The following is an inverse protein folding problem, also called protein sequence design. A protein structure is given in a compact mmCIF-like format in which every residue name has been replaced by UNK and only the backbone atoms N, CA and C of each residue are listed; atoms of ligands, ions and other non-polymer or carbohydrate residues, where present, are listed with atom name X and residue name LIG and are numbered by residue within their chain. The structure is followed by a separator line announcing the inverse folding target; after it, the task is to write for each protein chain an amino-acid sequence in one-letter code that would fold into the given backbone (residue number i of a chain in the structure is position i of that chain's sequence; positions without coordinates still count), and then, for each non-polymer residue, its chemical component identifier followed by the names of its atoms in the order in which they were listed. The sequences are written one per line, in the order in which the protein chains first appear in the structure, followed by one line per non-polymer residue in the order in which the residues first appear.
data_IF_661566746338
#
_entry.id   IF_661566746338
#
_cell.length_a   1.000
_cell.length_b   1.000
_cell.length_c   1.000
_cell.angle_alpha   90.00
_cell.angle_beta   90.00
_cell.angle_gamma   90.00
#
_symmetry.space_group_name_H-M   'P 1'
#
loop_
_entity.id
_entity.type
_entity.pdbx_description
1 polymer ?
#
# COMPACT_ATOMS: atom_id res chain seq x y z
N UNK A 1 -47.03 -56.37 -27.35
CA UNK A 1 -47.47 -55.44 -27.68
C UNK A 1 -47.70 -53.69 -26.96
N UNK A 2 -48.08 -52.68 -27.75
CA UNK A 2 -47.84 -51.54 -27.43
C UNK A 2 -48.10 -51.17 -25.34
N UNK A 3 -47.42 -50.53 -25.16
CA UNK A 3 -47.97 -49.18 -24.32
C UNK A 3 -48.41 -49.19 -23.22
N UNK A 4 -47.84 -47.67 -22.41
CA UNK A 4 -48.37 -47.42 -21.43
C UNK A 4 -48.04 -46.09 -20.82
N UNK A 5 -48.52 -44.94 -21.43
CA UNK A 5 -47.58 -43.53 -21.29
C UNK A 5 -48.60 -42.58 -19.97
N UNK A 6 -48.09 -41.95 -19.27
CA UNK A 6 -48.90 -41.06 -18.47
C UNK A 6 -47.75 -39.98 -17.56
N UNK A 7 -48.58 -39.08 -17.86
CA UNK A 7 -47.37 -37.74 -17.23
C UNK A 7 -48.88 -37.54 -16.32
N UNK A 8 -47.94 -36.89 -14.97
CA UNK A 8 -49.02 -36.42 -13.71
C UNK A 8 -48.90 -35.09 -13.73
N UNK A 9 -50.02 -34.63 -12.92
CA UNK A 9 -50.62 -33.37 -13.00
C UNK A 9 -50.03 -31.92 -12.66
N UNK A 10 -50.01 -30.93 -12.92
CA UNK A 10 -49.92 -29.58 -12.16
C UNK A 10 -50.80 -28.95 -11.33
N UNK A 11 -50.55 -27.92 -10.43
CA UNK A 11 -50.86 -26.68 -9.21
C UNK A 11 -52.61 -27.19 -8.83
N UNK A 12 -51.90 -26.38 -7.72
CA UNK A 12 -52.93 -25.76 -6.34
C UNK A 12 -52.11 -24.95 -6.38
N UNK A 13 -52.34 -23.54 -6.42
CA UNK A 13 -52.32 -21.74 -5.52
C UNK A 13 -52.99 -21.97 -4.85
N UNK A 14 -52.74 -21.50 -3.62
CA UNK A 14 -53.66 -21.44 -2.68
C UNK A 14 -53.03 -19.78 -1.29
N UNK A 15 -54.16 -19.00 -0.76
CA UNK A 15 -53.82 -17.92 -0.31
C UNK A 15 -53.01 -18.00 1.10
N UNK A 16 -52.00 -16.55 0.85
CA UNK A 16 -52.20 -16.11 2.42
C UNK A 16 -51.63 -16.68 3.57
N UNK A 17 -51.27 -16.07 4.04
CA UNK A 17 -50.77 -15.67 5.97
C UNK A 17 -49.38 -14.75 5.75
N UNK A 18 -49.43 -13.57 5.71
CA UNK A 18 -48.81 -12.73 6.81
C UNK A 18 -47.28 -12.95 7.51
N UNK A 19 -46.13 -12.15 7.47
CA UNK A 19 -45.26 -12.07 7.98
C UNK A 19 -44.29 -10.74 7.88
N UNK A 20 -44.34 -9.36 8.71
CA UNK A 20 -44.50 -8.39 8.89
C UNK A 20 -42.64 -8.78 9.21
N UNK A 21 -41.64 -7.41 8.20
CA UNK A 21 -40.84 -7.38 9.05
C UNK A 21 -40.03 -5.66 8.69
N UNK A 22 -40.01 -5.02 9.84
CA UNK A 22 -40.65 -3.63 9.88
C UNK A 22 -39.75 -2.91 9.18
N UNK A 23 -39.84 -1.49 8.49
CA UNK A 23 -39.32 -0.36 8.61
C UNK A 23 -38.43 0.01 9.18
N UNK A 24 -37.18 0.29 8.48
CA UNK A 24 -36.02 1.04 8.60
C UNK A 24 -34.51 0.78 8.38
N UNK A 25 -34.17 0.47 6.85
CA UNK A 25 -32.97 0.49 6.96
C UNK A 25 -32.57 1.69 5.92
N UNK A 26 -32.70 3.47 6.40
CA UNK A 26 -31.94 4.23 5.71
C UNK A 26 -30.51 3.66 5.25
N UNK A 27 -30.67 3.77 3.63
CA UNK A 27 -29.75 4.20 2.58
C UNK A 27 -28.87 5.33 3.03
N UNK A 28 -28.14 4.82 3.95
CA UNK A 28 -27.04 5.79 4.18
C UNK A 28 -26.16 6.15 2.88
N UNK A 29 -26.50 6.26 1.94
CA UNK A 29 -25.57 6.86 0.61
C UNK A 29 -24.59 8.00 0.68
N UNK A 30 -23.23 7.81 1.34
CA UNK A 30 -22.47 9.22 1.56
C UNK A 30 -21.09 7.86 1.42
N UNK A 31 -20.07 8.40 0.60
CA UNK A 31 -20.29 9.11 -0.32
C UNK A 31 -18.56 8.71 -1.25
N UNK A 32 -18.61 8.84 -2.88
CA UNK A 32 -17.75 8.14 -3.78
C UNK A 32 -17.14 9.28 -4.45
N UNK A 33 -17.46 10.67 -3.76
CA UNK A 33 -16.48 11.94 -4.46
C UNK A 33 -14.90 11.85 -3.76
N UNK A 34 -14.36 11.10 -3.04
CA UNK A 34 -13.30 11.36 -1.48
C UNK A 34 -11.87 10.88 -2.54
N UNK A 35 -12.28 10.10 -4.05
CA UNK A 35 -11.55 8.86 -3.73
C UNK A 35 -10.42 9.65 -5.29
N UNK A 36 -11.28 10.47 -6.18
CA UNK A 36 -10.81 11.28 -7.75
C UNK A 36 -10.04 12.17 -6.80
N UNK A 37 -10.35 13.25 -6.21
CA UNK A 37 -9.87 14.24 -5.79
C UNK A 37 -8.80 14.22 -5.16
N UNK A 38 -8.68 12.77 -4.45
CA UNK A 38 -7.35 12.48 -3.59
C UNK A 38 -5.76 12.35 -4.66
N UNK A 39 -6.29 11.24 -5.44
CA UNK A 39 -5.79 10.40 -6.54
C UNK A 39 -5.04 11.89 -7.46
N UNK A 40 -5.94 13.00 -7.96
CA UNK A 40 -5.41 14.26 -8.95
C UNK A 40 -4.87 15.33 -7.94
N UNK A 41 -4.96 15.21 -6.36
CA UNK A 41 -4.43 15.83 -5.35
C UNK A 41 -2.84 15.63 -5.01
N UNK A 42 -2.73 14.28 -4.94
CA UNK A 42 -1.28 13.26 -4.96
C UNK A 42 -0.74 13.42 -5.82
N UNK A 43 -1.36 13.45 -7.40
CA UNK A 43 -0.33 13.22 -8.44
C UNK A 43 0.49 14.96 -9.30
N UNK A 44 -0.57 15.59 -8.55
CA UNK A 44 -0.10 17.29 -8.51
C UNK A 44 1.16 18.09 -7.43
N UNK A 45 0.55 17.19 -6.28
CA UNK A 45 1.58 17.25 -4.90
C UNK A 45 2.95 16.73 -5.67
N UNK A 46 3.31 15.34 -5.97
CA UNK A 46 4.17 14.70 -6.80
C UNK A 46 4.90 15.27 -7.84
N UNK A 47 4.46 16.10 -8.57
CA UNK A 47 4.54 17.09 -9.34
C UNK A 47 5.42 18.20 -8.93
N UNK A 48 4.80 19.06 -7.84
CA UNK A 48 5.42 20.33 -7.26
C UNK A 48 6.57 19.80 -6.70
N UNK A 49 7.10 19.07 -5.99
CA UNK A 49 7.93 18.91 -4.92
C UNK A 49 9.06 18.18 -5.64
N UNK A 50 9.49 18.18 -6.78
CA UNK A 50 10.90 17.27 -7.25
C UNK A 50 11.94 18.50 -7.25
N UNK A 51 11.63 20.00 -6.70
CA UNK A 51 12.12 21.05 -6.60
C UNK A 51 12.30 21.68 -4.90
N UNK A 52 12.06 20.93 -3.95
CA UNK A 52 11.87 21.14 -3.10
C UNK A 52 13.56 20.10 -2.23
N UNK A 53 14.27 19.90 -2.84
CA UNK A 53 15.28 19.29 -1.98
C UNK A 53 16.51 19.88 -1.51
N UNK A 54 16.03 21.34 -0.53
CA UNK A 54 17.18 22.18 -0.14
C UNK A 54 16.84 22.07 1.32
N UNK A 55 15.80 21.42 1.88
CA UNK A 55 15.62 21.63 3.53
C UNK A 55 14.26 20.95 4.72
N UNK A 56 15.15 19.52 4.49
CA UNK A 56 15.40 18.47 5.18
C UNK A 56 15.69 18.64 6.49
N UNK A 57 14.85 18.96 8.23
CA UNK A 57 15.70 18.62 8.65
C UNK A 57 17.08 17.49 9.04
N UNK A 58 18.14 17.70 10.27
CA UNK A 58 18.84 16.51 10.22
C UNK A 58 18.18 15.87 10.60
N UNK A 59 17.34 15.45 11.93
CA UNK A 59 16.66 14.53 12.67
C UNK A 59 16.11 13.83 12.05
N UNK A 60 15.01 14.23 11.27
CA UNK A 60 14.38 13.59 9.75
C UNK A 60 15.42 12.75 8.64
N UNK A 61 16.99 12.71 8.45
CA UNK A 61 17.39 12.06 7.59
C UNK A 61 18.21 11.07 8.27
N UNK A 62 18.20 11.23 9.77
CA UNK A 62 18.77 10.53 10.78
C UNK A 62 17.54 9.03 10.92
N UNK A 63 17.14 9.54 11.67
CA UNK A 63 15.15 8.86 11.21
C UNK A 63 15.14 7.74 9.90
N UNK A 64 15.93 8.21 8.51
CA UNK A 64 15.62 7.98 7.70
C UNK A 64 17.14 6.78 7.61
N UNK A 65 17.85 7.04 7.84
CA UNK A 65 18.98 6.09 7.77
C UNK A 65 18.69 4.57 8.79
N UNK A 66 18.13 5.37 10.06
CA UNK A 66 17.72 4.32 11.08
C UNK A 66 16.87 3.14 10.59
N UNK A 67 15.94 4.56 10.07
CA UNK A 67 14.42 3.38 9.57
C UNK A 67 15.02 2.13 8.51
N UNK A 68 15.53 2.51 7.66
CA UNK A 68 15.81 1.85 6.62
C UNK A 68 16.63 0.60 6.90
N UNK A 69 17.66 0.86 7.70
CA UNK A 69 18.33 -0.25 8.51
C UNK A 69 17.40 -1.25 9.15
N UNK A 70 15.71 -1.26 9.47
CA UNK A 70 15.44 -1.99 10.07
C UNK A 70 15.11 -3.23 8.74
N UNK A 71 15.14 -2.82 7.46
CA UNK A 71 14.71 -3.89 6.10
C UNK A 71 15.75 -5.19 6.21
N UNK A 72 15.33 -6.34 6.62
CA UNK A 72 16.27 -7.22 6.24
C UNK A 72 15.60 -8.31 4.75
N UNK A 73 16.21 -8.00 3.65
CA UNK A 73 15.94 -8.62 2.44
C UNK A 73 15.70 -10.16 2.78
N UNK A 74 15.44 -10.90 2.17
CA UNK A 74 15.33 -12.40 2.33
C UNK A 74 16.20 -12.84 1.21
N UNK A 75 16.42 -12.24 0.63
CA UNK A 75 17.57 -12.30 -0.64
C UNK A 75 18.19 -11.65 -1.14
N UNK A 76 20.01 -11.60 -1.45
CA UNK A 76 20.98 -10.88 -1.13
C UNK A 76 20.28 -9.15 -1.79
N UNK A 77 20.68 -8.06 -1.30
CA UNK A 77 21.42 -7.26 -1.95
C UNK A 77 20.30 -5.80 -2.50
N UNK A 78 19.03 -6.26 -2.40
CA UNK A 78 17.60 -4.91 -3.10
C UNK A 78 17.83 -4.04 -1.75
N UNK A 79 18.26 -2.52 -2.21
CA UNK A 79 18.32 -1.34 -1.79
C UNK A 79 16.84 -1.04 -1.44
N UNK A 80 16.75 -0.64 -0.13
CA UNK A 80 15.52 0.28 0.61
C UNK A 80 15.94 1.58 -0.36
N UNK A 81 14.34 2.11 -0.94
CA UNK A 81 13.87 3.43 -1.19
C UNK A 81 13.12 3.72 -0.34
N UNK A 82 13.25 4.87 -0.46
CA UNK A 82 12.51 5.92 0.28
C UNK A 82 11.65 7.02 -0.83
N UNK A 83 10.71 7.78 -0.33
CA UNK A 83 10.32 8.99 -0.58
C UNK A 83 10.16 9.95 0.70
N UNK A 84 10.24 11.03 0.66
CA UNK A 84 9.77 12.21 1.58
C UNK A 84 9.51 13.21 0.99
N UNK A 85 8.64 13.67 1.87
CA UNK A 85 7.78 14.96 1.31
C UNK A 85 7.48 15.63 2.64
N UNK A 86 7.36 16.86 2.42
CA UNK A 86 6.75 18.29 3.34
C UNK A 86 5.47 18.52 2.71
N UNK A 87 4.04 18.07 3.50
CA UNK A 87 2.85 18.13 3.02
C UNK A 87 2.26 18.44 4.30
N UNK A 88 1.04 19.40 3.55
CA UNK A 88 0.53 20.11 4.81
C UNK A 88 0.52 20.35 6.33
N UNK A 89 2.06 20.83 6.28
CA UNK A 89 2.81 21.06 7.26
C UNK A 89 3.08 20.13 8.17
N UNK A 90 2.94 18.69 7.65
CA UNK A 90 3.83 17.61 8.12
C UNK A 90 5.07 16.84 7.54
N UNK A 91 5.77 16.03 7.90
CA UNK A 91 6.71 15.30 7.13
C UNK A 91 6.38 14.07 6.97
N UNK A 92 5.99 13.42 5.74
CA UNK A 92 5.74 12.28 4.92
C UNK A 92 6.96 11.70 5.00
N UNK A 93 7.01 10.18 5.34
CA UNK A 93 8.38 9.43 4.31
C UNK A 93 7.19 7.92 4.20
N UNK A 94 7.92 7.12 3.03
CA UNK A 94 7.41 6.41 2.60
C UNK A 94 8.75 5.75 2.07
N UNK A 95 8.82 4.15 2.94
CA UNK A 95 9.77 3.36 2.61
C UNK A 95 9.70 2.38 1.95
N UNK A 96 10.10 1.17 0.89
CA UNK A 96 9.72 0.15 -0.04
C UNK A 96 11.04 -0.23 -0.03
N UNK A 97 10.92 -1.91 -0.30
CA UNK A 97 12.41 -2.27 -1.27
C UNK A 97 11.98 -2.44 -2.51
N UNK A 98 13.27 -2.11 -2.95
CA UNK A 98 13.76 -2.04 -4.41
C UNK A 98 13.31 -3.17 -5.50
N UNK A 99 12.66 -3.22 -6.51
CA UNK A 99 12.24 -4.24 -7.26
C UNK A 99 13.53 -5.10 -7.97
N UNK A 100 13.80 -6.06 -8.49
CA UNK A 100 14.89 -6.40 -9.14
C UNK A 100 13.95 -6.51 -10.89
N UNK A 101 14.88 -6.29 -11.42
CA UNK A 101 14.86 -6.58 -12.90
C UNK A 101 15.63 -7.67 -13.38
N UNK A 102 15.07 -8.69 -14.36
CA UNK A 102 15.45 -9.39 -15.10
C UNK A 102 16.22 -9.21 -16.19
N UNK A 103 17.78 -9.50 -16.14
CA UNK A 103 18.57 -9.16 -17.67
C UNK A 103 19.24 -10.23 -17.94
N UNK A 104 18.60 -10.39 -19.54
CA UNK A 104 19.40 -11.38 -20.50
C UNK A 104 18.19 -12.50 -20.38
N UNK A 105 18.89 -13.28 -21.30
CA UNK A 105 17.56 -14.40 -21.62
C UNK A 105 16.04 -14.02 -22.20
N UNK A 106 15.05 -15.19 -21.87
CA UNK A 106 13.57 -14.88 -22.50
C UNK A 106 12.61 -13.77 -21.27
N UNK A 107 12.68 -13.30 -20.41
CA UNK A 107 12.63 -12.63 -19.64
C UNK A 107 13.21 -11.38 -19.39
N UNK A 108 13.80 -10.95 -20.13
CA UNK A 108 14.89 -9.52 -19.73
C UNK A 108 13.74 -8.54 -20.30
N UNK A 109 14.02 -7.77 -19.02
CA UNK A 109 13.38 -5.98 -18.55
C UNK A 109 12.15 -6.57 -18.06
N UNK A 110 11.58 -7.89 -17.13
CA UNK A 110 11.12 -8.20 -16.21
C UNK A 110 11.21 -7.72 -14.51
N UNK A 111 10.87 -6.87 -14.52
CA UNK A 111 10.45 -6.25 -12.83
C UNK A 111 10.01 -7.63 -12.08
N UNK A 112 10.62 -8.07 -10.66
CA UNK A 112 10.80 -9.49 -9.92
C UNK A 112 10.84 -8.91 -8.30
N UNK A 113 9.69 -9.06 -7.91
CA UNK A 113 9.40 -8.51 -6.38
C UNK A 113 10.43 -8.88 -5.34
N UNK A 114 11.28 -8.45 -4.68
CA UNK A 114 12.07 -8.88 -3.82
C UNK A 114 10.98 -9.02 -1.97
N UNK A 115 11.14 -10.06 -1.52
CA UNK A 115 11.07 -10.36 -0.35
C UNK A 115 11.61 -10.02 0.35
N UNK A 116 11.25 -9.59 1.85
CA UNK A 116 11.86 -8.72 2.91
C UNK A 116 10.92 -8.99 4.44
N UNK A 117 11.57 -9.22 5.80
CA UNK A 117 11.48 -8.83 6.96
C UNK A 117 11.28 -7.79 6.85
N UNK A 118 10.89 -6.68 7.64
CA UNK A 118 10.93 -5.22 8.35
C UNK A 118 10.49 -5.24 9.93
N UNK A 119 11.01 -4.66 10.59
CA UNK A 119 11.40 -4.43 12.56
C UNK A 119 10.45 -3.62 12.80
N UNK A 120 9.02 -4.09 12.79
CA UNK A 120 8.12 -3.11 13.55
C UNK A 120 8.44 -2.67 14.57
N UNK A 121 8.69 -3.70 15.56
CA UNK A 121 9.12 -2.87 17.28
C UNK A 121 9.89 -2.03 16.96
N UNK A 122 10.95 -2.19 16.56
CA UNK A 122 12.31 -1.17 16.22
C UNK A 122 12.22 -0.03 15.91
N UNK A 123 10.89 0.05 14.91
CA UNK A 123 10.48 1.36 14.42
C UNK A 123 9.63 1.80 15.16
N UNK A 124 8.63 1.42 15.88
CA UNK A 124 7.95 1.90 17.03
C UNK A 124 8.92 2.33 18.45
N UNK A 125 10.07 1.96 18.65
CA UNK A 125 11.08 2.21 19.14
C UNK A 125 11.18 3.39 19.15
N UNK A 126 11.57 4.22 17.60
CA UNK A 126 11.71 5.47 17.12
C UNK A 126 10.89 6.26 17.34
N UNK A 127 9.56 6.64 17.74
CA UNK A 127 8.73 7.39 18.39
C UNK A 127 8.58 7.56 19.71
N UNK A 128 8.72 9.05 20.14
CA UNK A 128 7.81 9.60 21.24
C UNK A 128 6.19 8.83 21.78
N UNK A 129 5.65 9.25 20.61
CA UNK A 129 4.11 9.00 20.71
C UNK A 129 4.22 8.56 18.98
N UNK A 130 2.99 7.53 19.33
CA UNK A 130 2.83 6.73 18.23
C UNK A 130 0.83 7.03 18.32
N UNK A 131 0.29 8.20 17.56
CA UNK A 131 -0.93 8.64 17.52
C UNK A 131 -1.74 7.60 16.48
N UNK A 132 -1.04 6.73 15.81
CA UNK A 132 -2.28 5.91 15.24
C UNK A 132 -1.36 5.05 14.55
N UNK A 133 -1.39 3.64 14.60
CA UNK A 133 -0.85 2.68 13.64
C UNK A 133 -1.93 1.34 12.50
N UNK A 134 -1.18 1.86 11.24
CA UNK A 134 -2.94 0.99 9.97
C UNK A 134 -2.07 0.30 9.14
N UNK A 135 -2.74 -1.13 9.55
CA UNK A 135 -2.17 -1.62 8.24
C UNK A 135 -3.56 -2.27 7.18
N UNK A 136 -3.23 -1.43 6.14
CA UNK A 136 -3.94 -1.36 4.93
C UNK A 136 -3.77 -2.10 3.98
N UNK A 137 -4.43 -3.37 3.45
CA UNK A 137 -4.80 -3.67 2.75
C UNK A 137 -5.71 -2.54 1.51
N UNK A 138 -4.79 -2.89 0.40
CA UNK A 138 -5.66 -2.36 -1.49
C UNK A 138 -5.77 -3.23 -2.16
N UNK A 139 -6.96 -3.66 -2.40
CA UNK A 139 -7.56 -4.52 -2.98
C UNK A 139 -7.92 -4.31 -4.59
N UNK A 140 -7.70 -4.76 -5.66
CA UNK A 140 -7.40 -4.00 -7.29
C UNK A 140 -8.84 -3.35 -7.42
N UNK A 141 -9.64 -4.14 -7.03
CA UNK A 141 -11.22 -3.94 -7.77
C UNK A 141 -12.04 -2.71 -7.07
N UNK A 142 -11.13 -1.42 -6.40
CA UNK A 142 -11.56 -0.20 -5.87
C UNK A 142 -10.97 0.55 -6.39
N UNK A 143 -10.34 0.45 -7.94
CA UNK A 143 -10.09 1.73 -8.68
C UNK A 143 -9.19 2.72 -8.28
N UNK A 144 -9.13 2.37 -7.14
CA UNK A 144 -7.16 3.22 -6.60
C UNK A 144 -6.31 2.68 -6.85
N UNK A 145 -5.50 3.20 -7.61
CA UNK A 145 -4.25 2.70 -8.11
C UNK A 145 -3.29 1.83 -7.17
N UNK A 146 -3.22 0.85 -7.21
CA UNK A 146 -2.50 -0.16 -6.37
C UNK A 146 -1.33 -0.58 -6.53
N UNK A 147 -0.58 0.15 -6.89
CA UNK A 147 1.08 0.79 -7.29
C UNK A 147 1.96 0.31 -6.63
N UNK A 148 1.13 0.65 -5.21
CA UNK A 148 2.47 0.54 -3.74
C UNK A 148 2.37 -0.56 -3.05
N UNK A 149 0.88 -1.55 -3.24
CA UNK A 149 0.58 -2.77 -2.58
C UNK A 149 0.00 -2.37 -1.12
N UNK A 150 0.05 -3.36 -0.53
CA UNK A 150 -0.37 -3.81 0.99
C UNK A 150 0.72 -2.34 1.73
N UNK A 151 0.35 -1.79 2.78
CA UNK A 151 0.73 -0.90 3.64
C UNK A 151 0.48 -0.50 4.97
N UNK A 152 2.20 -0.48 5.51
CA UNK A 152 2.05 -0.25 7.29
C UNK A 152 1.84 1.30 6.98
N UNK A 153 1.15 2.14 7.80
CA UNK A 153 1.35 3.55 8.18
C UNK A 153 1.23 3.90 9.47
N UNK A 154 1.75 4.82 10.20
CA UNK A 154 2.29 5.24 11.41
C UNK A 154 2.71 6.88 11.05
N UNK A 155 1.64 7.05 12.26
CA UNK A 155 1.46 8.29 12.35
C UNK A 155 2.08 8.95 13.94
N UNK A 156 3.14 9.58 14.04
CA UNK A 156 3.73 10.31 15.77
C UNK A 156 4.91 11.21 15.95
N UNK A 157 5.07 11.37 16.97
CA UNK A 157 5.83 12.52 16.99
C UNK A 157 7.31 11.53 17.08
N UNK A 158 8.72 11.73 16.56
CA UNK A 158 9.76 10.87 16.93
C UNK A 158 10.59 11.21 17.87
N UNK A 159 11.75 10.57 18.65
CA UNK A 159 12.17 10.98 19.96
C UNK A 159 12.89 11.82 19.67
N UNK A 160 13.85 12.00 18.29
CA UNK A 160 14.83 12.58 18.05
C UNK A 160 14.37 14.11 17.39
N UNK A 161 13.38 14.17 17.30
CA UNK A 161 12.57 15.56 16.77
C UNK A 161 12.95 16.66 17.88
N UNK A 162 13.22 17.70 17.27
CA UNK A 162 12.62 19.25 18.09
C UNK A 162 11.55 19.87 17.68
N UNK A 163 10.79 19.02 16.88
CA UNK A 163 9.34 19.09 16.67
C UNK A 163 8.58 18.54 17.90
N UNK A 164 7.24 19.00 18.26
CA UNK A 164 6.31 18.76 18.67
C UNK A 164 4.84 17.58 17.34
N UNK A 165 5.59 18.14 15.96
CA UNK A 165 4.47 17.77 15.19
C UNK A 165 4.46 16.19 14.78
N UNK A 166 3.47 15.80 14.09
CA UNK A 166 4.16 13.75 14.19
C UNK A 166 4.22 14.37 12.45
N UNK A 167 4.85 13.34 12.37
CA UNK A 167 5.16 12.50 11.20
C UNK A 167 4.56 11.41 10.34
N UNK A 168 4.18 11.50 9.63
CA UNK A 168 3.67 10.36 8.65
C UNK A 168 4.82 9.07 8.25
N UNK A 169 4.85 8.11 8.76
CA UNK A 169 5.76 6.76 8.05
C UNK A 169 4.41 6.12 7.48
N UNK A 170 5.29 5.55 6.05
CA UNK A 170 4.65 4.08 5.69
C UNK A 170 5.95 3.38 4.93
N UNK A 171 5.26 2.09 5.41
CA UNK A 171 6.07 0.46 4.89
C UNK A 171 5.22 0.44 3.93
N UNK A 172 5.76 -0.04 2.49
CA UNK A 172 4.92 0.06 1.67
C UNK A 172 5.27 -1.70 1.06
N UNK A 173 4.85 -2.70 0.66
CA UNK A 173 4.96 -3.79 0.68
C UNK A 173 5.64 -4.25 -0.84
N UNK A 174 5.49 -3.05 -1.79
CA UNK A 174 5.84 -2.70 -3.48
C UNK A 174 6.31 -1.24 -3.41
N UNK A 175 7.95 -1.13 -4.43
CA UNK A 175 8.30 0.08 -4.40
C UNK A 175 6.60 0.97 -5.77
N UNK A 176 6.73 2.06 -5.43
CA UNK A 176 5.98 2.87 -6.55
C UNK A 176 6.19 2.47 -7.82
N UNK A 177 5.35 2.51 -8.54
CA UNK A 177 5.87 2.38 -9.99
C UNK A 177 6.53 3.09 -10.20
N UNK A 178 6.57 4.52 -10.24
CA UNK A 178 8.03 5.36 -10.64
C UNK A 178 9.73 5.33 -10.09
N UNK A 179 9.36 4.29 -9.10
CA UNK A 179 10.56 3.71 -8.44
C UNK A 179 11.81 3.43 -9.79
N UNK A 180 12.60 3.22 -10.15
CA UNK A 180 13.50 2.36 -11.28
C UNK A 180 13.62 1.17 -10.61
N UNK A 181 13.74 -0.35 -11.07
CA UNK A 181 14.49 -1.34 -10.55
C UNK A 181 16.14 -0.94 -9.37
N UNK A 182 15.72 -1.27 -8.15
CA UNK A 182 17.05 -1.65 -7.65
C UNK A 182 17.91 -2.58 -7.63
N UNK A 183 17.60 -3.98 -7.91
CA UNK A 183 18.29 -4.92 -8.60
C UNK A 183 18.44 -5.78 -10.06
N UNK A 184 19.65 -5.70 -9.91
CA UNK A 184 19.63 -6.78 -11.49
C UNK A 184 19.46 -8.06 -10.90
N UNK A 185 18.72 -8.98 -12.32
CA UNK A 185 18.80 -10.44 -11.32
C UNK A 185 18.99 -10.98 -12.97
N UNK A 186 19.98 -11.57 -12.72
CA UNK A 186 20.48 -12.49 -13.88
C UNK A 186 20.39 -13.77 -14.04
N UNK A 187 20.37 -14.46 -15.56
CA UNK A 187 19.64 -15.43 -15.43
C UNK A 187 19.60 -16.73 -15.22
N UNK A 188 20.82 -16.93 -14.22
CA UNK A 188 21.36 -17.96 -13.25
C UNK A 188 20.69 -17.91 -11.73
N UNK A 189 20.25 -16.84 -11.77
CA UNK A 189 19.22 -16.43 -10.41
C UNK A 189 20.35 -15.42 -9.39
N UNK A 190 21.60 -15.14 -9.84
CA UNK A 190 22.36 -14.12 -9.09
C UNK A 190 21.67 -12.61 -9.64
N UNK A 191 21.96 -11.84 -8.06
CA UNK A 191 21.27 -10.69 -7.66
C UNK A 191 22.62 -9.42 -7.54
N UNK A 192 22.75 -8.48 -8.71
CA UNK A 192 23.57 -7.31 -8.66
C UNK A 192 22.61 -5.81 -8.43
N UNK A 193 23.45 -4.70 -7.76
CA UNK A 193 23.27 -4.31 -7.47
C UNK A 193 22.86 -2.92 -8.40
N UNK A 194 22.02 -2.29 -8.97
CA UNK A 194 21.47 -1.48 -10.15
C UNK A 194 22.76 -0.47 -9.84
#
# INVERSE_FOLDING_TARGET
MQGLHVPGRNSVNMDSTNDRLPDSIWTRTMHSHTSLENLIKQAEQWAENRDKKSFRPGWLTEFIYDAADLFTPVADAARVGYDCRFHENCWQVLFYLGDGEMFGGKHDGKRTRMAFEFDLKDLLNCFKRVDSLIFRTLNDDLGLTIEEGNMIEIVGVLKESDSTEAITVGILSRPPQEAGPGMKVLPNGEVEPV
#
